data_IF_736903887869
#
_entry.id   IF_736903887869
#
_cell.length_a   1.000
_cell.length_b   1.000
_cell.length_c   1.000
_cell.angle_alpha   90.00
_cell.angle_beta   90.00
_cell.angle_gamma   90.00
#
_symmetry.space_group_name_H-M   'P 1'
#
loop_
_entity.id
_entity.type
_entity.pdbx_description
1 polymer ?
#
# COMPACT_ATOMS: atom_id res chain seq x y z
N UNK A 1 37.70 46.65 -38.50
CA UNK A 1 37.66 45.01 -37.99
C UNK A 1 37.19 44.83 -36.85
N UNK A 2 37.76 45.46 -35.86
CA UNK A 2 37.63 45.31 -34.52
C UNK A 2 36.42 45.37 -34.02
N UNK A 3 35.44 45.91 -34.15
CA UNK A 3 33.89 46.60 -34.04
C UNK A 3 33.11 45.46 -34.67
N UNK A 4 33.01 44.75 -35.38
CA UNK A 4 32.03 43.51 -36.00
C UNK A 4 31.47 42.84 -34.66
N UNK A 5 33.06 42.35 -34.18
CA UNK A 5 33.17 41.06 -33.13
C UNK A 5 32.05 41.46 -32.07
N UNK A 6 32.02 42.61 -31.46
CA UNK A 6 31.10 43.06 -30.82
C UNK A 6 29.36 43.21 -31.02
N UNK A 7 28.86 43.25 -32.26
CA UNK A 7 27.20 42.43 -32.71
C UNK A 7 27.29 41.45 -32.40
N UNK A 8 28.28 40.55 -32.31
CA UNK A 8 28.02 39.27 -32.49
C UNK A 8 27.71 38.31 -30.70
N UNK A 9 28.12 39.48 -30.40
CA UNK A 9 27.90 38.63 -28.78
C UNK A 9 26.70 38.86 -28.13
N UNK A 10 25.51 39.60 -28.41
CA UNK A 10 24.37 39.75 -28.50
C UNK A 10 23.51 38.38 -28.80
N UNK A 11 24.07 37.88 -29.46
CA UNK A 11 22.99 36.70 -30.81
C UNK A 11 24.01 35.62 -30.03
N UNK A 12 24.66 35.53 -29.26
CA UNK A 12 25.55 34.41 -28.88
C UNK A 12 24.40 34.36 -26.52
N UNK A 13 24.27 35.15 -26.62
CA UNK A 13 23.33 35.57 -25.33
C UNK A 13 22.13 35.03 -25.81
N UNK A 14 21.53 35.26 -26.31
CA UNK A 14 20.04 34.48 -26.75
C UNK A 14 19.77 33.31 -27.18
N UNK A 15 20.78 32.87 -27.18
CA UNK A 15 20.37 30.96 -27.34
C UNK A 15 20.94 30.46 -26.36
N UNK A 16 21.51 30.88 -25.25
CA UNK A 16 21.33 30.67 -24.12
C UNK A 16 20.24 30.69 -23.00
N UNK A 17 19.49 30.78 -23.35
CA UNK A 17 18.12 30.88 -22.33
C UNK A 17 17.10 29.77 -23.24
N UNK A 18 17.20 28.98 -24.01
CA UNK A 18 16.39 27.82 -24.81
C UNK A 18 16.39 26.35 -24.22
N UNK A 19 17.19 26.37 -23.22
CA UNK A 19 17.06 24.97 -22.15
C UNK A 19 16.13 24.51 -21.70
N UNK A 20 15.17 23.68 -22.39
CA UNK A 20 14.51 23.18 -21.51
C UNK A 20 14.77 22.37 -20.19
N UNK A 21 14.40 22.90 -19.36
CA UNK A 21 14.31 23.00 -17.92
C UNK A 21 13.72 21.55 -16.85
N UNK A 22 12.18 21.92 -17.88
CA UNK A 22 11.19 20.73 -17.50
C UNK A 22 11.72 19.03 -17.40
N UNK A 23 12.66 18.66 -17.83
CA UNK A 23 13.60 17.27 -17.61
C UNK A 23 14.48 17.40 -16.56
N UNK A 24 14.41 18.33 -15.72
CA UNK A 24 15.35 18.47 -14.23
C UNK A 24 14.69 18.24 -13.61
N UNK A 25 12.82 18.12 -13.86
CA UNK A 25 11.64 17.90 -12.91
C UNK A 25 10.85 16.74 -12.69
N UNK A 26 10.74 15.73 -13.92
CA UNK A 26 11.45 14.25 -14.02
C UNK A 26 12.51 13.52 -13.48
N UNK A 27 11.63 12.84 -12.43
CA UNK A 27 12.66 11.98 -11.48
C UNK A 27 12.70 10.56 -12.06
N UNK A 28 13.79 10.78 -12.47
CA UNK A 28 14.68 9.23 -13.27
C UNK A 28 14.53 8.05 -12.41
N UNK A 29 14.70 8.33 -10.93
CA UNK A 29 14.61 7.31 -10.58
C UNK A 29 13.88 6.14 -10.02
N UNK A 30 12.48 7.01 -9.97
CA UNK A 30 11.39 6.65 -9.76
C UNK A 30 10.43 6.29 -10.57
N UNK A 31 9.22 5.10 -10.79
CA UNK A 31 8.61 4.77 -11.94
C UNK A 31 7.64 5.83 -12.38
N UNK A 32 6.99 6.68 -13.55
CA UNK A 32 6.03 7.56 -13.48
C UNK A 32 4.66 6.75 -13.32
N UNK A 33 4.62 5.48 -14.69
CA UNK A 33 3.43 4.42 -13.86
C UNK A 33 3.66 3.29 -13.17
N UNK A 34 3.50 3.09 -12.55
CA UNK A 34 3.91 1.53 -11.75
C UNK A 34 2.28 0.83 -11.92
N UNK A 35 2.55 -0.31 -12.41
CA UNK A 35 1.34 -1.27 -12.73
C UNK A 35 0.85 -1.57 -11.81
N UNK A 36 -0.76 -1.92 -11.72
CA UNK A 36 -1.45 -2.72 -11.08
C UNK A 36 -1.17 -3.82 -10.44
N UNK A 37 -0.68 -4.82 -10.84
CA UNK A 37 0.19 -5.84 -10.14
C UNK A 37 1.51 -5.54 -9.46
N UNK A 38 1.91 -4.55 -9.86
CA UNK A 38 3.47 -4.36 -9.40
C UNK A 38 2.77 -3.72 -7.53
N UNK A 39 2.09 -2.60 -7.79
CA UNK A 39 1.06 -2.48 -6.35
C UNK A 39 0.45 -3.65 -5.46
N UNK A 40 -0.07 -4.60 -6.16
CA UNK A 40 -0.81 -6.00 -5.55
C UNK A 40 0.65 -6.60 -4.83
N UNK A 41 1.75 -6.74 -5.99
CA UNK A 41 2.23 -7.70 -5.15
C UNK A 41 3.43 -6.73 -3.88
N UNK A 42 3.52 -5.95 -3.57
CA UNK A 42 4.37 -4.76 -3.27
C UNK A 42 3.04 -4.70 -1.87
N UNK A 43 2.34 -4.31 -2.31
CA UNK A 43 1.41 -4.58 -0.73
C UNK A 43 1.07 -6.25 0.13
N UNK A 44 0.83 -7.29 -0.81
CA UNK A 44 1.29 -8.77 -0.16
C UNK A 44 2.61 -8.94 0.69
N UNK A 45 3.58 -9.05 0.18
CA UNK A 45 4.72 -8.25 0.57
C UNK A 45 4.93 -7.49 2.14
N UNK A 46 4.68 -6.21 2.25
CA UNK A 46 4.61 -5.23 2.65
C UNK A 46 3.55 -6.02 4.51
N UNK A 47 2.55 -6.07 3.64
CA UNK A 47 1.54 -7.04 4.82
C UNK A 47 2.34 -8.04 5.60
N UNK A 48 2.74 -9.07 4.55
CA UNK A 48 3.40 -10.43 5.07
C UNK A 48 4.41 -10.15 6.19
N UNK A 49 5.35 -8.97 5.61
CA UNK A 49 6.85 -8.80 6.29
C UNK A 49 6.29 -8.16 8.00
N UNK A 50 5.15 -7.08 7.78
CA UNK A 50 4.80 -6.82 8.83
C UNK A 50 4.36 -7.36 10.13
N UNK A 51 3.37 -8.07 9.32
CA UNK A 51 3.17 -9.44 10.50
C UNK A 51 3.72 -10.31 11.19
N UNK A 52 4.67 -10.74 10.09
CA UNK A 52 5.38 -11.90 10.42
C UNK A 52 7.13 -11.37 11.23
N UNK A 53 7.21 -10.15 11.20
CA UNK A 53 8.51 -9.37 11.80
C UNK A 53 8.91 -10.08 13.31
N UNK A 54 10.18 -10.58 12.86
CA UNK A 54 10.57 -10.80 14.77
C UNK A 54 11.43 -9.81 15.08
N UNK A 55 11.53 -8.47 14.94
CA UNK A 55 11.28 -6.91 15.22
C UNK A 55 10.65 -6.47 15.94
N UNK A 56 11.09 -6.45 17.13
CA UNK A 56 10.02 -5.51 17.96
C UNK A 56 9.65 -3.95 18.00
N UNK A 57 10.43 -3.43 17.06
CA UNK A 57 10.17 -2.04 16.23
C UNK A 57 8.77 -2.10 15.15
N UNK A 58 8.75 -3.25 14.97
CA UNK A 58 8.02 -3.81 13.77
C UNK A 58 6.49 -4.31 14.70
N UNK A 59 6.41 -5.14 15.28
CA UNK A 59 5.32 -5.84 16.26
C UNK A 59 5.78 -6.61 16.78
N UNK A 60 4.75 -6.74 18.03
CA UNK A 60 5.36 -7.74 19.49
C UNK A 60 4.42 -8.77 19.30
N UNK A 61 3.55 -9.21 18.31
CA UNK A 61 2.67 -9.89 18.71
C UNK A 61 2.97 -11.46 19.41
N UNK A 62 4.47 -12.03 19.12
CA UNK A 62 4.81 -13.15 19.78
C UNK A 62 5.36 -12.80 21.32
N UNK A 63 5.06 -11.41 21.29
CA UNK A 63 5.41 -11.49 23.14
C UNK A 63 4.45 -11.35 24.10
N UNK A 64 3.11 -10.40 23.27
CA UNK A 64 2.11 -10.49 23.76
C UNK A 64 1.44 -11.97 23.89
N UNK A 65 1.52 -12.99 23.26
CA UNK A 65 1.29 -14.59 23.09
C UNK A 65 1.80 -15.33 23.82
N UNK A 66 3.14 -14.84 24.21
CA UNK A 66 3.79 -15.44 25.25
C UNK A 66 5.07 -16.77 24.58
N UNK A 67 5.03 -16.46 23.11
CA UNK A 67 5.82 -17.69 22.36
C UNK A 67 7.00 -17.18 22.28
N UNK A 68 7.47 -16.00 22.91
CA UNK A 68 8.42 -15.42 23.16
C UNK A 68 8.96 -14.62 24.39
N UNK A 69 10.12 -14.34 24.64
CA UNK A 69 10.60 -13.92 25.45
C UNK A 69 11.64 -12.94 25.65
N UNK A 70 11.74 -11.88 26.07
CA UNK A 70 13.23 -11.02 25.91
C UNK A 70 13.51 -10.90 27.20
N UNK A 71 15.12 -11.47 26.79
CA UNK A 71 16.23 -11.59 27.63
C UNK A 71 17.47 -10.15 28.32
N UNK A 72 16.94 -9.45 27.45
CA UNK A 72 17.28 -7.74 27.40
C UNK A 72 17.20 -7.04 26.75
N UNK A 73 16.45 -5.82 27.70
CA UNK A 73 15.61 -4.82 27.30
C UNK A 73 14.13 -5.47 27.03
N UNK A 74 13.60 -5.35 28.63
CA UNK A 74 11.94 -6.64 28.67
C UNK A 74 10.93 -5.49 28.44
N UNK A 75 11.67 -4.53 28.57
CA UNK A 75 9.86 -3.31 28.28
C UNK A 75 8.71 -3.95 27.78
N UNK A 76 9.10 -4.30 26.61
CA UNK A 76 7.73 -4.67 25.83
C UNK A 76 7.09 -6.08 26.48
N UNK A 77 7.83 -7.42 26.73
CA UNK A 77 7.74 -8.17 27.76
C UNK A 77 7.12 -8.21 28.85
N UNK A 78 7.34 -6.88 29.59
CA UNK A 78 6.79 -6.74 30.70
C UNK A 78 5.80 -5.67 30.59
N UNK A 79 5.04 -5.62 29.60
CA UNK A 79 3.56 -4.77 28.83
C UNK A 79 4.11 -3.40 28.53
N UNK A 80 5.34 -2.97 28.70
CA UNK A 80 5.72 -1.21 28.20
C UNK A 80 5.90 -1.10 26.79
N UNK A 81 4.82 -0.81 26.11
CA UNK A 81 4.78 -0.38 24.38
C UNK A 81 5.02 0.77 24.16
N UNK A 82 5.09 1.65 25.54
CA UNK A 82 5.50 3.41 25.62
C UNK A 82 6.85 3.61 25.00
N UNK A 83 8.11 2.95 25.18
CA UNK A 83 9.57 3.32 25.18
C UNK A 83 9.81 3.31 23.30
N UNK A 84 8.61 2.65 22.41
CA UNK A 84 9.36 2.75 21.29
C UNK A 84 8.09 2.84 20.70
N UNK A 85 7.85 3.23 19.23
CA UNK A 85 6.76 3.52 18.04
C UNK A 85 6.50 2.41 17.37
N UNK A 86 6.17 1.27 18.23
CA UNK A 86 5.82 -0.15 18.21
C UNK A 86 4.04 -0.03 17.18
N UNK A 87 3.32 0.77 18.23
CA UNK A 87 2.05 0.69 17.21
C UNK A 87 2.22 1.88 16.18
N UNK A 88 2.72 2.75 16.25
CA UNK A 88 2.49 3.33 14.99
C UNK A 88 2.87 3.08 13.76
N UNK A 89 4.08 2.15 14.11
CA UNK A 89 4.80 1.82 12.74
C UNK A 89 4.20 0.38 12.44
N UNK A 90 3.16 0.01 13.21
CA UNK A 90 2.00 -1.40 12.11
C UNK A 90 1.24 -0.09 11.87
N UNK A 91 0.61 0.61 12.44
CA UNK A 91 -0.52 1.47 12.11
C UNK A 91 -0.10 1.99 10.58
N UNK A 92 0.81 2.87 10.71
CA UNK A 92 1.31 3.57 9.54
C UNK A 92 1.59 2.63 8.08
N UNK A 93 2.27 1.29 8.31
CA UNK A 93 2.70 0.45 7.13
C UNK A 93 1.20 -0.52 6.81
N UNK A 94 0.36 -0.72 7.70
CA UNK A 94 -1.16 -0.95 7.22
C UNK A 94 -1.85 -0.45 6.56
N UNK A 95 -1.97 1.08 7.02
CA UNK A 95 -2.51 2.24 6.13
C UNK A 95 -1.76 2.76 4.87
N UNK A 96 -0.68 3.76 5.04
CA UNK A 96 0.27 4.01 4.15
C UNK A 96 0.87 3.20 3.08
N UNK A 97 1.12 2.21 3.36
CA UNK A 97 1.86 1.59 1.91
C UNK A 97 0.61 0.21 1.95
N UNK A 98 0.48 -0.81 2.56
CA UNK A 98 -0.73 -2.14 2.50
C UNK A 98 -1.96 -1.80 1.88
N UNK A 99 -2.92 -1.39 2.67
CA UNK A 99 -4.37 -0.72 2.44
C UNK A 99 -4.15 0.15 1.17
N UNK A 100 -3.41 1.19 1.38
CA UNK A 100 -3.29 2.39 0.58
C UNK A 100 -3.12 1.85 -1.31
N UNK A 101 -1.77 0.75 -1.48
CA UNK A 101 -1.12 0.24 -2.44
C UNK A 101 -2.51 -1.09 -3.06
N UNK A 102 -3.02 -1.57 -1.79
CA UNK A 102 -3.97 -2.46 -2.66
C UNK A 102 -5.71 -1.52 -3.54
N UNK A 103 -5.95 -0.33 -2.25
CA UNK A 103 -6.82 0.90 -3.01
C UNK A 103 -6.11 1.50 -4.67
N UNK A 104 -5.06 1.53 -4.71
CA UNK A 104 -4.49 2.19 -6.03
C UNK A 104 -4.42 0.99 -7.04
N UNK A 105 -4.36 -0.74 -6.55
CA UNK A 105 -4.47 -1.71 -7.34
C UNK A 105 -5.92 -1.46 -8.10
N UNK A 106 -7.35 -1.75 -7.51
CA UNK A 106 -8.33 -1.80 -7.82
C UNK A 106 -8.34 -0.48 -8.66
N UNK A 107 -7.95 0.91 -8.55
CA UNK A 107 -8.08 1.64 -9.74
C UNK A 107 -7.59 1.26 -10.49
N UNK A 108 -6.03 1.25 -10.71
CA UNK A 108 -5.69 1.35 -11.66
C UNK A 108 -5.77 -0.13 -12.51
N UNK A 109 -6.68 -1.51 -12.09
CA UNK A 109 -6.63 -2.40 -12.63
C UNK A 109 -7.48 -2.08 -13.80
N UNK A 110 -8.43 -1.21 -13.83
CA UNK A 110 -9.56 -1.23 -14.64
C UNK A 110 -9.18 -0.42 -15.83
N UNK A 111 -7.59 -0.38 -15.70
CA UNK A 111 -6.87 0.41 -17.37
C UNK A 111 -6.02 -0.73 -17.61
N UNK A 112 -5.17 -1.31 -16.99
CA UNK A 112 -4.75 -2.23 -17.12
C UNK A 112 -5.23 -3.71 -17.54
N UNK A 113 -6.41 -4.11 -16.57
CA UNK A 113 -6.72 -5.35 -17.44
C UNK A 113 -7.93 -5.37 -18.20
N UNK A 114 -7.87 -5.59 -19.45
CA UNK A 114 -8.79 -5.82 -20.72
C UNK A 114 -10.33 -6.79 -20.37
N UNK A 115 -9.40 -7.64 -19.84
CA UNK A 115 -11.03 -9.15 -19.61
C UNK A 115 -11.52 -8.63 -18.35
N UNK A 116 -12.99 -8.39 -18.62
CA UNK A 116 -13.61 -8.20 -17.64
C UNK A 116 -14.02 -9.54 -16.50
N UNK A 117 -13.62 -10.27 -16.32
CA UNK A 117 -13.92 -11.87 -15.53
C UNK A 117 -12.46 -11.43 -15.22
N UNK A 118 -11.00 -11.60 -15.52
CA UNK A 118 -9.93 -11.09 -14.51
C UNK A 118 -9.86 -9.96 -14.30
N UNK A 119 -10.58 -8.80 -14.39
CA UNK A 119 -10.64 -7.97 -14.03
C UNK A 119 -11.37 -7.97 -12.88
N UNK A 120 -12.35 -8.96 -12.32
CA UNK A 120 -13.85 -9.17 -11.79
C UNK A 120 -12.85 -9.83 -10.67
N UNK A 121 -12.07 -10.98 -10.80
CA UNK A 121 -10.84 -11.85 -10.16
C UNK A 121 -9.62 -10.28 -9.41
N UNK A 122 -9.41 -9.91 -10.05
CA UNK A 122 -8.19 -9.25 -9.73
C UNK A 122 -8.72 -7.62 -8.65
N UNK A 123 -10.12 -7.48 -8.72
CA UNK A 123 -10.42 -6.52 -7.84
C UNK A 123 -11.09 -7.28 -6.58
N UNK A 124 -11.61 -8.21 -6.46
CA UNK A 124 -12.23 -8.91 -5.68
C UNK A 124 -10.90 -9.67 -4.75
N UNK A 125 -9.71 -10.38 -5.30
CA UNK A 125 -8.87 -10.68 -4.43
C UNK A 125 -8.03 -9.42 -3.77
N UNK A 126 -8.11 -8.64 -4.26
CA UNK A 126 -7.07 -7.16 -4.16
C UNK A 126 -8.56 -6.73 -2.43
N UNK A 127 -9.19 -6.62 -2.53
CA UNK A 127 -10.79 -6.64 -1.36
C UNK A 127 -10.49 -7.41 -0.76
N UNK A 128 -10.22 -8.75 -0.93
CA UNK A 128 -9.67 -9.48 0.29
C UNK A 128 -8.74 -9.39 1.39
N UNK A 129 -7.56 -9.16 0.56
CA UNK A 129 -6.43 -8.45 1.06
C UNK A 129 -6.47 -7.31 2.01
N UNK A 130 -7.54 -6.18 1.23
CA UNK A 130 -7.86 -5.11 2.18
C UNK A 130 -8.00 -5.50 3.24
N UNK A 131 -8.98 -6.54 3.13
CA UNK A 131 -9.79 -6.87 4.43
C UNK A 131 -9.19 -7.54 5.05
N UNK A 132 -8.46 -8.34 5.06
CA UNK A 132 -7.28 -9.29 6.36
C UNK A 132 -6.27 -7.83 6.47
N UNK A 133 -6.16 -6.44 6.08
CA UNK A 133 -5.01 -5.64 6.33
C UNK A 133 -6.11 -5.14 7.78
N UNK A 134 -7.27 -4.57 7.53
CA UNK A 134 -8.81 -4.08 8.05
C UNK A 134 -9.05 -4.78 9.46
N UNK A 135 -8.58 -6.34 9.09
CA UNK A 135 -8.84 -7.05 10.24
C UNK A 135 -7.69 -6.89 11.58
N UNK A 136 -6.53 -7.14 11.07
CA UNK A 136 -5.72 -6.63 11.82
C UNK A 136 -5.60 -5.27 12.19
N UNK A 137 -5.77 -4.28 12.17
CA UNK A 137 -6.24 -2.74 12.19
C UNK A 137 -7.30 -2.72 13.42
N UNK A 138 -8.39 -3.13 12.97
CA UNK A 138 -9.76 -3.08 14.11
C UNK A 138 -8.92 -4.30 15.32
N UNK A 139 -8.53 -5.43 15.41
CA UNK A 139 -8.49 -6.12 16.55
C UNK A 139 -7.28 -5.91 17.08
N UNK A 140 -6.97 -4.96 16.61
CA UNK A 140 -5.33 -4.87 17.49
C UNK A 140 -5.42 -3.25 18.13
N UNK A 141 -6.56 -2.13 17.50
CA UNK A 141 -6.47 -0.17 18.17
C UNK A 141 -8.11 -0.38 18.61
N UNK A 142 -9.08 -1.30 17.91
CA UNK A 142 -10.28 -1.06 18.44
C UNK A 142 -10.80 -0.26 17.08
N UNK A 143 -11.75 1.37 17.49
CA UNK A 143 -11.94 1.78 16.59
C UNK A 143 -10.90 2.71 15.65
N UNK A 144 -11.56 2.54 14.28
CA UNK A 144 -9.88 2.87 13.68
C UNK A 144 -10.86 4.13 12.08
N UNK A 145 -10.07 4.77 11.84
CA UNK A 145 -10.54 5.00 10.52
C UNK A 145 -10.90 4.17 9.09
N UNK A 146 -12.42 4.19 8.92
CA UNK A 146 -12.41 3.26 7.88
C UNK A 146 -13.25 3.46 7.03
N UNK A 147 -14.61 4.30 6.57
CA UNK A 147 -15.12 5.24 5.40
C UNK A 147 -15.03 6.12 5.46
N UNK A 148 -14.14 7.03 5.92
CA UNK A 148 -13.84 7.99 5.49
C UNK A 148 -12.17 8.18 5.42
N UNK A 149 -11.23 6.86 5.82
CA UNK A 149 -9.67 6.78 5.16
C UNK A 149 -9.96 6.66 3.49
N UNK A 150 -8.45 7.00 3.33
CA UNK A 150 -7.65 7.16 2.28
C UNK A 150 -8.00 8.40 0.98
N UNK A 151 -9.00 9.26 1.71
CA UNK A 151 -9.26 10.20 0.98
C UNK A 151 -8.19 11.73 1.64
N UNK A 152 -7.69 11.82 0.52
CA UNK A 152 -6.60 12.62 0.54
C UNK A 152 -6.75 14.64 0.90
N UNK A 153 -8.11 14.40 0.52
CA UNK A 153 -9.09 15.78 0.91
C UNK A 153 -9.32 15.98 2.40
N UNK A 154 -9.44 14.81 2.86
CA UNK A 154 -9.76 14.47 4.14
C UNK A 154 -8.68 14.40 5.17
N UNK A 155 -8.46 15.24 5.90
CA UNK A 155 -7.25 15.13 6.55
C UNK A 155 -7.24 14.39 8.02
N UNK A 156 -8.60 14.50 8.61
CA UNK A 156 -8.77 13.77 9.76
C UNK A 156 -10.12 12.94 9.97
N UNK A 157 -10.20 11.93 9.15
CA UNK A 157 -11.20 10.78 8.68
C UNK A 157 -11.13 10.60 10.70
N UNK A 158 -12.47 10.27 10.65
CA UNK A 158 -13.14 9.90 11.73
C UNK A 158 -12.62 8.32 11.92
N UNK A 159 -13.11 8.01 13.31
CA UNK A 159 -12.59 6.83 13.85
C UNK A 159 -14.04 5.86 13.34
N UNK A 160 -14.37 4.76 12.97
CA UNK A 160 -15.47 4.20 12.75
C UNK A 160 -15.33 3.33 13.93
N UNK A 161 -16.64 2.68 14.93
CA UNK A 161 -16.74 2.09 15.46
C UNK A 161 -16.69 0.44 15.35
N UNK A 162 -15.53 -0.38 15.95
CA UNK A 162 -14.90 -1.71 15.89
C UNK A 162 -15.82 -2.62 15.47
N UNK A 163 -16.77 -2.47 16.32
CA UNK A 163 -18.01 -3.79 15.92
C UNK A 163 -18.92 -3.57 14.28
N UNK A 164 -19.00 -2.28 14.03
CA UNK A 164 -19.70 -2.13 12.68
C UNK A 164 -18.34 -2.52 11.85
N UNK A 165 -16.98 -1.99 11.69
CA UNK A 165 -15.94 -2.44 11.41
C UNK A 165 -15.70 -3.67 10.46
N UNK A 166 -15.64 -4.72 11.98
CA UNK A 166 -16.32 -5.77 11.74
C UNK A 166 -17.07 -6.47 10.62
N UNK A 167 -17.84 -6.19 11.27
CA UNK A 167 -19.19 -6.52 10.31
C UNK A 167 -19.20 -6.17 9.08
N UNK A 168 -18.67 -5.13 8.62
CA UNK A 168 -18.60 -4.62 7.06
C UNK A 168 -17.46 -5.27 6.45
N UNK A 169 -16.62 -5.67 7.06
CA UNK A 169 -14.78 -6.12 6.59
C UNK A 169 -16.00 -8.08 6.15
N UNK A 170 -16.69 -8.51 7.11
CA UNK A 170 -17.33 -9.50 6.34
C UNK A 170 -17.96 -10.23 5.98
N UNK A 171 -19.06 -8.89 5.25
CA UNK A 171 -19.82 -8.55 3.94
C UNK A 171 -19.44 -8.61 3.01
N UNK A 172 -18.27 -7.82 2.78
CA UNK A 172 -16.92 -7.89 1.69
C UNK A 172 -16.50 -9.03 1.63
N UNK A 173 -15.91 -9.59 2.49
CA UNK A 173 -15.56 -11.07 1.99
C UNK A 173 -16.28 -11.66 1.26
N UNK A 174 -17.87 -11.65 1.96
CA UNK A 174 -19.16 -13.11 1.32
C UNK A 174 -19.12 -11.98 -0.23
N UNK A 175 -19.03 -10.88 -0.14
CA UNK A 175 -19.41 -10.45 -1.72
C UNK A 175 -18.04 -10.40 -2.97
N UNK A 176 -17.04 -11.08 -1.99
CA UNK A 176 -15.89 -10.92 -2.97
C UNK A 176 -15.71 -12.36 -3.40
N UNK A 177 -16.70 -13.22 -2.46
CA UNK A 177 -16.43 -14.99 -2.56
C UNK A 177 -17.47 -14.95 -3.96
N UNK A 178 -18.60 -14.09 -3.58
CA UNK A 178 -19.56 -14.96 -4.61
C UNK A 178 -19.12 -14.35 -6.34
N UNK A 179 -18.30 -12.77 -5.96
CA UNK A 179 -17.62 -12.41 -7.18
C UNK A 179 -16.43 -13.40 -7.69
N UNK A 180 -15.55 -14.28 -7.31
CA UNK A 180 -14.89 -14.69 -7.77
C UNK A 180 -15.03 -15.84 -9.04
N UNK A 181 -14.65 -15.95 -10.37
CA UNK A 181 -14.81 -16.95 -11.34
C UNK A 181 -13.62 -17.59 -11.17
N UNK A 182 -13.86 -19.12 -10.86
CA UNK A 182 -12.52 -19.89 -10.93
C UNK A 182 -12.03 -20.49 -12.82
N UNK A 183 -13.08 -20.37 -13.32
CA UNK A 183 -12.79 -20.27 -14.55
C UNK A 183 -11.83 -19.19 -15.18
N UNK A 184 -11.73 -17.85 -14.64
CA UNK A 184 -10.76 -16.91 -15.38
C UNK A 184 -9.39 -17.16 -14.70
N UNK A 185 -8.46 -16.29 -15.47
CA UNK A 185 -7.42 -15.86 -14.77
C UNK A 185 -7.07 -14.78 -13.68
N UNK A 186 -6.55 -14.43 -12.75
CA UNK A 186 -6.06 -13.10 -11.94
C UNK A 186 -4.70 -12.72 -12.50
N UNK A 187 -4.06 -11.94 -11.47
CA UNK A 187 -2.65 -11.49 -11.10
C UNK A 187 -1.83 -12.54 -11.95
N UNK A 188 -2.06 -13.88 -11.85
CA UNK A 188 -0.68 -15.11 -12.53
C UNK A 188 0.51 -14.99 -11.24
N UNK A 189 1.67 -14.51 -12.09
CA UNK A 189 2.88 -14.79 -10.71
C UNK A 189 2.80 -13.45 -9.96
N UNK A 190 2.34 -12.10 -10.68
CA UNK A 190 2.05 -11.39 -9.77
C UNK A 190 1.38 -11.26 -8.23
N UNK A 191 0.79 -12.48 -7.73
CA UNK A 191 0.19 -12.83 -6.65
C UNK A 191 1.53 -13.95 -5.94
N UNK A 192 1.47 -13.60 -4.89
CA UNK A 192 2.79 -14.17 -4.13
C UNK A 192 1.89 -15.25 -3.13
N UNK A 193 1.14 -15.20 -3.09
CA UNK A 193 0.04 -16.30 -2.06
C UNK A 193 -0.24 -17.47 -3.11
N UNK A 194 -1.24 -17.51 -3.71
CA UNK A 194 -1.69 -18.21 -4.85
C UNK A 194 -1.32 -18.69 -5.80
N UNK A 195 -0.40 -17.43 -6.46
CA UNK A 195 0.41 -17.79 -7.71
C UNK A 195 -1.18 -17.51 -9.07
N UNK A 196 -1.95 -16.68 -8.40
CA UNK A 196 -2.74 -16.48 -9.21
C UNK A 196 -4.57 -17.32 -9.29
N UNK A 197 -3.75 -18.48 -8.77
CA UNK A 197 -4.99 -19.49 -8.58
C UNK A 197 -6.48 -18.92 -7.45
N UNK A 198 -7.31 -18.47 -8.27
CA UNK A 198 -8.58 -17.91 -8.08
C UNK A 198 -9.66 -18.95 -7.25
N UNK A 199 -8.97 -20.17 -7.21
CA UNK A 199 -10.08 -21.50 -6.72
C UNK A 199 -9.48 -21.62 -5.48
N UNK A 200 -8.51 -21.14 -4.84
CA UNK A 200 -7.43 -20.86 -3.42
C UNK A 200 -7.92 -19.83 -2.97
N UNK A 201 -8.73 -18.62 -3.69
CA UNK A 201 -8.84 -17.72 -3.07
C UNK A 201 -10.40 -17.55 -2.20
#
# INVERSE_FOLDING_TARGET
>A
MKKIFLVFIPIFILSACTKDLTSLNVDPKNPLNVPSSGLFTNAQRRLSNILTSSNVNSNIFRLVEQQWQETTYTDESNYDFTTRPIPHNLWDVLYSVVIKNFEETKKKAIQDVTNPDVLKNDIAITDIMQVYAYYYLVTTYGDIPYTQALDISNTFPKYDDAKTVYYDLLTRLDADIVALNPAAGSFDGADIIYGGDVASW
#
